data_IF_071288800533
#
_entry.id   IF_071288800533
#
_cell.length_a   1.000
_cell.length_b   1.000
_cell.length_c   1.000
_cell.angle_alpha   90.00
_cell.angle_beta   90.00
_cell.angle_gamma   90.00
#
_symmetry.space_group_name_H-M   'P 1'
#
loop_
_entity.id
_entity.type
_entity.pdbx_description
1 polymer ?
#
# COMPACT_ATOMS: atom_id res chain seq x y z
N UNK A 1 6.97 -7.34 -36.14
CA UNK A 1 5.80 -7.96 -35.83
C UNK A 1 6.36 -9.80 -36.32
N UNK A 2 6.10 -10.56 -35.53
CA UNK A 2 5.67 -11.74 -35.38
C UNK A 2 4.55 -12.27 -36.06
N UNK A 3 4.93 -12.90 -37.37
CA UNK A 3 3.51 -13.29 -38.39
C UNK A 3 3.52 -14.80 -38.03
N UNK A 4 4.33 -15.47 -37.41
CA UNK A 4 4.11 -17.14 -36.98
C UNK A 4 3.57 -16.85 -35.08
N UNK A 5 2.95 -18.23 -35.00
CA UNK A 5 2.81 -18.90 -33.78
C UNK A 5 3.68 -18.92 -33.21
N UNK A 6 4.27 -18.43 -31.97
CA UNK A 6 5.46 -18.83 -31.48
C UNK A 6 5.15 -20.24 -30.84
N UNK A 7 6.21 -21.39 -31.30
CA UNK A 7 6.52 -22.76 -30.80
C UNK A 7 6.97 -22.21 -28.99
N UNK A 8 6.81 -23.49 -28.54
CA UNK A 8 7.53 -23.48 -26.92
C UNK A 8 7.32 -22.03 -26.32
N UNK A 9 6.29 -21.35 -26.27
CA UNK A 9 6.43 -20.08 -25.53
C UNK A 9 6.72 -19.92 -23.92
N UNK A 10 7.63 -19.27 -23.66
CA UNK A 10 8.02 -19.10 -21.97
C UNK A 10 6.79 -19.63 -20.87
N UNK A 11 6.53 -19.72 -20.09
CA UNK A 11 5.26 -19.42 -19.14
C UNK A 11 5.78 -17.69 -18.51
N UNK A 12 4.56 -16.70 -18.82
CA UNK A 12 4.44 -15.56 -18.65
C UNK A 12 5.23 -15.00 -19.39
N UNK A 13 5.41 -14.88 -20.83
CA UNK A 13 5.14 -14.83 -22.46
C UNK A 13 4.06 -14.02 -22.51
N UNK A 14 4.34 -12.55 -22.15
CA UNK A 14 3.55 -11.31 -22.84
C UNK A 14 3.95 -10.96 -24.38
N UNK A 15 2.50 -11.39 -24.92
CA UNK A 15 2.31 -11.37 -26.41
C UNK A 15 1.50 -10.27 -26.53
N UNK A 16 1.26 -9.35 -27.92
CA UNK A 16 0.10 -8.70 -28.43
C UNK A 16 -0.52 -8.86 -29.63
N UNK A 17 -1.63 -9.47 -29.64
CA UNK A 17 -2.25 -9.69 -30.40
C UNK A 17 -3.40 -9.32 -31.87
N UNK A 18 -3.08 -8.91 -32.97
CA UNK A 18 -3.07 -7.86 -33.69
C UNK A 18 -4.33 -8.44 -34.63
N UNK A 19 -5.08 -9.32 -34.29
CA UNK A 19 -5.85 -9.99 -35.16
C UNK A 19 -7.34 -10.39 -34.78
N UNK A 20 -8.00 -10.18 -35.25
CA UNK A 20 -10.01 -10.13 -34.59
C UNK A 20 -10.37 -11.44 -35.51
N UNK A 21 -10.65 -13.10 -34.80
CA UNK A 21 -11.03 -14.14 -35.30
C UNK A 21 -11.79 -14.85 -34.19
N UNK A 22 -13.09 -16.02 -34.79
CA UNK A 22 -13.83 -16.39 -33.56
C UNK A 22 -13.25 -16.96 -32.37
N UNK A 23 -13.45 -15.98 -31.94
CA UNK A 23 -12.85 -16.72 -30.20
C UNK A 23 -11.46 -15.78 -30.17
N UNK A 24 -11.04 -15.20 -30.50
CA UNK A 24 -9.77 -14.10 -30.05
C UNK A 24 -10.30 -12.63 -30.58
N UNK A 25 -9.96 -12.04 -29.90
CA UNK A 25 -10.06 -10.56 -29.84
C UNK A 25 -8.51 -10.19 -29.88
N UNK A 26 -7.96 -8.69 -30.38
CA UNK A 26 -7.39 -8.05 -30.47
C UNK A 26 -6.63 -7.68 -28.72
N UNK A 27 -5.52 -7.79 -28.54
CA UNK A 27 -5.20 -7.27 -26.66
C UNK A 27 -3.87 -8.24 -26.56
N UNK A 28 -3.49 -7.74 -25.20
CA UNK A 28 -2.48 -8.46 -24.77
C UNK A 28 -2.84 -9.96 -24.23
N UNK A 29 -1.91 -10.88 -24.70
CA UNK A 29 -1.99 -12.49 -24.28
C UNK A 29 -0.61 -12.32 -23.73
N UNK A 30 -0.90 -13.67 -22.26
CA UNK A 30 0.29 -13.95 -21.25
C UNK A 30 0.00 -15.78 -21.78
N UNK A 31 1.06 -16.58 -21.89
CA UNK A 31 1.10 -17.73 -21.55
C UNK A 31 1.27 -18.26 -20.36
N UNK A 32 0.28 -19.52 -19.79
CA UNK A 32 -0.06 -19.97 -18.71
C UNK A 32 0.69 -21.03 -18.32
N UNK A 33 0.92 -21.52 -19.54
CA UNK A 33 2.18 -22.87 -19.75
C UNK A 33 1.51 -24.05 -20.13
N UNK A 34 0.33 -23.61 -20.51
CA UNK A 34 -0.94 -24.66 -21.20
C UNK A 34 -1.57 -23.59 -22.32
N UNK A 35 -1.71 -22.69 -22.09
CA UNK A 35 -3.04 -22.50 -22.96
C UNK A 35 -2.27 -20.37 -23.31
N UNK A 36 -2.69 -19.76 -24.13
CA UNK A 36 -3.27 -18.32 -24.27
C UNK A 36 -3.84 -17.94 -23.40
N UNK A 37 -3.57 -17.01 -22.54
CA UNK A 37 -4.44 -16.50 -21.66
C UNK A 37 -4.68 -14.98 -22.13
N UNK A 38 -5.89 -14.81 -22.51
CA UNK A 38 -5.99 -13.19 -22.87
C UNK A 38 -5.78 -12.40 -21.60
N UNK A 39 -4.78 -11.55 -21.58
CA UNK A 39 -4.68 -10.49 -20.86
C UNK A 39 -6.11 -9.65 -20.40
N UNK A 40 -6.99 -9.81 -19.62
CA UNK A 40 -8.09 -9.62 -20.43
C UNK A 40 -8.43 -8.00 -19.48
N UNK A 41 -8.96 -7.58 -20.16
CA UNK A 41 -9.25 -5.81 -19.92
C UNK A 41 -10.41 -5.87 -18.94
N UNK A 42 -10.66 -7.53 -18.29
CA UNK A 42 -11.25 -7.46 -17.21
C UNK A 42 -10.35 -6.97 -15.66
N UNK A 43 -9.05 -7.50 -15.87
CA UNK A 43 -7.83 -6.50 -14.44
C UNK A 43 -7.89 -4.89 -14.75
N UNK A 44 -9.31 -4.78 -14.44
CA UNK A 44 -10.04 -3.31 -14.29
C UNK A 44 -8.90 -2.22 -13.55
N UNK A 45 -7.90 -2.76 -13.29
CA UNK A 45 -7.24 -1.51 -12.45
C UNK A 45 -7.20 0.06 -13.37
N UNK A 46 -8.22 0.21 -12.46
CA UNK A 46 -8.75 1.74 -12.67
C UNK A 46 -7.75 2.43 -11.73
N UNK A 47 -7.41 3.79 -11.42
CA UNK A 47 -6.67 4.65 -11.38
C UNK A 47 -7.41 6.21 -11.48
N UNK A 48 -6.97 6.67 -10.36
CA UNK A 48 -7.89 8.42 -9.73
C UNK A 48 -7.40 9.08 -8.56
N UNK A 49 -7.46 9.95 -8.92
CA UNK A 49 -7.16 10.88 -7.62
C UNK A 49 -7.94 11.45 -6.59
N UNK A 50 -9.26 10.73 -6.52
CA UNK A 50 -10.05 10.56 -5.16
C UNK A 50 -10.88 8.50 -4.74
N UNK A 51 -11.22 8.69 -3.80
CA UNK A 51 -11.53 7.13 -3.24
C UNK A 51 -12.55 6.71 -4.70
N UNK A 52 -12.91 5.48 -4.76
CA UNK A 52 -13.86 5.04 -5.78
C UNK A 52 -15.09 4.76 -5.05
N UNK A 53 -15.71 5.47 -5.57
CA UNK A 53 -17.73 5.38 -5.24
C UNK A 53 -17.35 3.81 -5.87
N UNK A 54 -18.90 3.83 -5.88
CA UNK A 54 -19.59 2.60 -6.33
C UNK A 54 -20.54 2.90 -7.56
N UNK A 55 -19.42 2.10 -9.01
CA UNK A 55 -19.88 2.19 -10.18
C UNK A 55 -20.55 1.26 -10.36
N UNK A 56 -21.80 0.91 -11.61
CA UNK A 56 -22.19 0.31 -11.46
C UNK A 56 -21.95 -1.10 -12.67
N UNK A 57 -20.61 -0.74 -12.72
CA UNK A 57 -19.63 -1.74 -14.26
C UNK A 57 -18.55 -2.33 -13.29
N UNK A 58 -18.69 -3.04 -11.58
CA UNK A 58 -17.60 -3.21 -10.82
C UNK A 58 -17.50 -4.69 -11.02
N UNK A 59 -17.06 -5.49 -11.29
CA UNK A 59 -16.58 -7.14 -10.98
C UNK A 59 -15.63 -7.44 -9.62
N UNK A 60 -16.13 -8.70 -9.36
CA UNK A 60 -15.67 -8.47 -7.87
C UNK A 60 -13.94 -9.27 -7.91
N UNK A 61 -13.04 -7.98 -7.50
CA UNK A 61 -11.88 -8.58 -8.01
C UNK A 61 -11.10 -7.15 -8.86
N UNK A 62 -12.06 -6.17 -8.92
CA UNK A 62 -11.66 -5.45 -10.03
C UNK A 62 -10.63 -4.46 -8.74
N UNK A 63 -9.02 -3.83 -9.29
CA UNK A 63 -8.43 -2.94 -8.18
C UNK A 63 -8.85 -1.89 -9.06
N UNK A 64 -8.63 -0.47 -7.74
CA UNK A 64 -8.22 0.99 -8.02
C UNK A 64 -7.21 1.42 -7.11
N UNK A 65 -6.41 2.41 -8.10
CA UNK A 65 -5.38 2.09 -7.30
C UNK A 65 -5.87 3.89 -6.94
N UNK A 66 -5.85 4.84 -5.97
CA UNK A 66 -5.95 5.95 -5.58
C UNK A 66 -4.56 6.80 -5.89
N UNK A 67 -4.19 7.72 -6.69
CA UNK A 67 -3.41 8.25 -7.13
C UNK A 67 -2.55 9.77 -6.38
N UNK A 68 -3.95 10.08 -5.16
CA UNK A 68 -3.66 10.89 -4.36
C UNK A 68 -3.02 10.46 -2.94
N UNK A 69 -3.23 9.28 -2.85
CA UNK A 69 -3.20 8.78 -1.71
C UNK A 69 -2.35 7.53 -1.46
N UNK A 70 -2.14 6.82 -2.64
CA UNK A 70 -1.10 5.49 -2.94
C UNK A 70 -2.10 4.15 -2.53
N UNK A 71 -3.26 4.33 -2.18
CA UNK A 71 -4.08 3.39 -1.25
C UNK A 71 -4.98 2.34 -2.36
N UNK A 72 -4.73 1.42 -2.00
CA UNK A 72 -5.28 0.19 -3.53
C UNK A 72 -6.32 0.04 -3.03
N UNK A 73 -7.33 -0.27 -3.83
CA UNK A 73 -9.08 -0.70 -3.30
C UNK A 73 -8.90 -2.22 -4.06
N UNK A 74 -9.70 -2.73 -3.46
CA UNK A 74 -10.26 -4.35 -4.33
C UNK A 74 -11.90 -4.19 -3.68
N UNK A 75 -12.61 -4.49 -5.11
CA UNK A 75 -13.77 -4.35 -5.20
C UNK A 75 -14.35 -6.31 -4.53
N UNK A 76 -15.03 -6.14 -3.99
CA UNK A 76 -15.48 -7.50 -3.18
C UNK A 76 -16.92 -8.06 -3.50
N UNK A 77 -17.53 -7.82 -4.78
CA UNK A 77 -18.76 -7.54 -5.64
C UNK A 77 -19.92 -6.48 -5.11
N UNK A 78 -19.67 -5.86 -3.74
CA UNK A 78 -20.56 -4.95 -2.93
C UNK A 78 -19.64 -3.54 -3.15
N UNK A 79 -18.83 -3.09 -2.38
CA UNK A 79 -17.97 -2.31 -2.15
C UNK A 79 -16.52 -2.52 -1.96
N UNK A 80 -16.25 -1.49 -2.57
CA UNK A 80 -14.54 -1.10 -2.31
C UNK A 80 -13.99 -1.55 -1.07
N UNK A 81 -13.11 -2.41 -0.71
CA UNK A 81 -12.21 -2.79 0.48
C UNK A 81 -10.87 -1.64 0.25
N UNK A 82 -10.34 -1.19 0.81
CA UNK A 82 -9.12 -0.83 0.96
C UNK A 82 -8.29 -1.96 1.36
N UNK A 83 -7.29 -2.14 0.24
CA UNK A 83 -6.10 -3.10 0.48
C UNK A 83 -4.82 -2.94 1.76
N UNK A 84 -4.52 -1.76 0.50
CA UNK A 84 -3.54 -0.87 1.62
C UNK A 84 -3.76 0.23 1.99
N UNK A 85 -4.06 0.19 2.88
CA UNK A 85 -4.52 2.42 3.21
C UNK A 85 -3.27 3.11 2.88
N UNK A 86 -2.58 3.43 1.81
CA UNK A 86 -1.33 4.55 1.98
C UNK A 86 -1.30 5.58 2.99
N UNK A 87 -1.68 4.72 3.94
CA UNK A 87 -1.85 5.83 5.67
C UNK A 87 -0.63 6.55 5.12
N UNK A 88 -0.31 7.93 5.15
CA UNK A 88 0.81 8.72 5.04
C UNK A 88 1.38 8.40 6.59
N UNK A 89 2.32 7.91 6.60
CA UNK A 89 3.16 7.37 8.09
C UNK A 89 4.16 8.93 7.92
N UNK A 90 3.86 9.87 8.94
CA UNK A 90 4.62 10.46 9.42
C UNK A 90 5.72 10.37 10.04
N UNK A 91 7.28 10.26 10.35
CA UNK A 91 7.76 9.23 11.17
C UNK A 91 9.18 10.48 11.50
N UNK A 92 9.10 10.57 12.58
CA UNK A 92 10.57 11.16 13.22
C UNK A 92 11.38 9.74 13.63
N UNK A 93 12.71 9.94 13.40
CA UNK A 93 13.90 8.93 14.24
C UNK A 93 15.06 9.87 15.12
N UNK A 94 14.56 9.48 16.66
CA UNK A 94 15.46 10.67 17.21
C UNK A 94 16.69 9.76 18.09
N UNK A 95 17.41 9.84 18.33
CA UNK A 95 18.83 9.20 19.27
C UNK A 95 18.78 10.12 20.57
N UNK A 96 18.29 8.75 21.46
CA UNK A 96 18.24 9.46 22.99
C UNK A 96 19.19 9.63 23.87
N UNK A 97 19.42 10.59 24.86
CA UNK A 97 20.41 10.72 25.58
C UNK A 97 20.43 9.71 26.75
N UNK A 98 21.38 9.44 27.75
CA UNK A 98 21.27 8.54 28.62
C UNK A 98 19.87 9.02 29.74
N UNK A 99 18.76 8.28 30.39
CA UNK A 99 17.66 9.15 31.36
C UNK A 99 17.13 9.41 30.62
N UNK A 100 16.64 10.08 28.83
CA UNK A 100 15.41 10.81 28.66
C UNK A 100 14.53 9.63 28.13
N UNK A 101 13.34 10.25 28.94
CA UNK A 101 12.22 9.93 29.03
C UNK A 101 11.09 10.59 27.77
N UNK A 102 11.39 12.04 27.21
CA UNK A 102 10.44 12.95 27.06
C UNK A 102 11.37 13.18 25.49
N UNK A 103 10.03 13.54 24.43
CA UNK A 103 10.54 13.62 23.02
C UNK A 103 9.79 14.39 22.38
N UNK A 104 10.26 15.28 21.61
CA UNK A 104 9.17 16.50 20.95
C UNK A 104 9.22 15.54 19.42
N UNK A 105 7.87 15.79 18.88
CA UNK A 105 7.32 15.61 17.63
C UNK A 105 7.66 16.66 16.66
N UNK A 106 7.93 16.99 15.49
CA UNK A 106 8.00 18.00 14.42
C UNK A 106 6.41 18.49 14.01
N UNK A 107 5.43 17.52 14.25
CA UNK A 107 3.97 17.85 13.90
C UNK A 107 3.18 17.35 15.24
N UNK A 108 1.77 18.06 15.31
CA UNK A 108 0.62 17.40 16.28
C UNK A 108 0.19 15.65 16.35
N UNK A 109 0.53 15.37 17.62
CA UNK A 109 -0.02 13.84 17.67
C UNK A 109 -0.69 13.93 18.39
N UNK A 110 -1.59 12.41 18.69
CA UNK A 110 -2.42 12.03 19.48
C UNK A 110 -2.60 10.62 19.94
N UNK A 111 -3.40 9.54 21.23
CA UNK A 111 -2.92 8.44 21.66
C UNK A 111 -3.20 7.72 20.70
N UNK A 112 -4.77 8.36 19.40
CA UNK A 112 -5.10 7.69 18.67
C UNK A 112 -4.76 6.81 17.50
N UNK A 113 -3.54 7.62 17.20
CA UNK A 113 -2.91 7.63 15.54
C UNK A 113 -1.47 7.92 15.72
N UNK A 114 -0.82 7.67 17.23
CA UNK A 114 0.24 7.50 17.20
C UNK A 114 1.22 6.16 17.46
N UNK A 115 2.40 5.61 17.14
CA UNK A 115 3.19 4.67 17.87
C UNK A 115 4.45 4.73 18.11
N UNK A 116 4.77 4.78 19.40
CA UNK A 116 6.34 4.88 19.66
C UNK A 116 7.47 3.74 19.66
N UNK A 117 8.31 3.63 19.21
CA UNK A 117 8.82 2.40 19.29
C UNK A 117 10.22 2.82 19.42
N UNK A 118 11.32 1.82 20.63
CA UNK A 118 12.26 2.17 21.28
C UNK A 118 13.00 0.67 20.43
N UNK A 119 14.20 1.00 20.12
CA UNK A 119 15.00 0.09 19.19
C UNK A 119 14.22 -0.90 18.76
N UNK A 120 13.29 -0.88 18.47
CA UNK A 120 12.04 -1.67 17.22
C UNK A 120 11.34 -2.08 18.29
N UNK A 121 10.56 -2.11 19.50
CA UNK A 121 9.88 -2.69 20.37
C UNK A 121 8.76 -1.67 20.71
N UNK A 122 7.60 -1.82 20.20
CA UNK A 122 6.20 -0.68 20.55
C UNK A 122 5.97 -0.31 21.91
N UNK A 123 6.29 0.55 22.03
CA UNK A 123 6.05 0.98 24.06
C UNK A 123 4.85 2.19 24.36
N UNK A 124 4.17 2.05 24.87
CA UNK A 124 2.94 2.72 25.91
C UNK A 124 3.49 4.38 25.99
N UNK A 125 3.01 5.09 25.55
CA UNK A 125 3.47 6.87 25.78
C UNK A 125 2.16 7.35 26.42
N UNK A 126 2.53 8.59 26.81
CA UNK A 126 1.40 9.92 26.92
C UNK A 126 2.05 10.80 26.15
N UNK A 127 0.83 12.06 25.83
CA UNK A 127 0.60 12.70 24.91
C UNK A 127 0.47 14.04 26.07
N UNK A 128 1.93 14.46 26.66
CA UNK A 128 2.51 15.98 27.12
C UNK A 128 1.83 16.80 26.98
N UNK A 129 1.91 17.11 25.36
CA UNK A 129 1.53 18.25 24.81
C UNK A 129 1.13 17.89 22.72
N UNK A 130 0.25 18.68 22.44
CA UNK A 130 0.45 18.53 20.75
C UNK A 130 1.68 18.19 19.93
N UNK A 131 2.52 18.49 20.53
CA UNK A 131 3.76 18.06 19.75
C UNK A 131 4.80 17.79 20.81
N UNK A 132 4.84 16.81 21.59
CA UNK A 132 5.56 16.11 22.60
C UNK A 132 4.91 14.95 22.87
N UNK A 133 5.61 13.97 23.40
CA UNK A 133 5.47 12.75 23.97
C UNK A 133 6.76 12.46 25.16
N UNK A 134 6.10 11.93 25.90
CA UNK A 134 6.28 11.01 27.38
C UNK A 134 6.64 9.61 27.28
N UNK A 135 7.51 8.83 27.64
CA UNK A 135 7.39 7.45 27.62
C UNK A 135 6.67 6.51 28.65
N UNK A 136 5.73 5.60 28.74
CA UNK A 136 5.59 4.87 29.79
C UNK A 136 6.24 4.96 31.41
N UNK A 137 5.56 4.83 32.33
CA UNK A 137 6.21 5.02 33.43
C UNK A 137 6.76 3.74 33.72
N UNK A 138 8.29 4.23 34.28
CA UNK A 138 9.35 3.38 34.38
C UNK A 138 10.19 2.53 33.34
N UNK A 139 9.86 3.63 32.42
CA UNK A 139 10.90 3.38 30.97
C UNK A 139 11.71 5.02 31.24
N UNK A 140 13.04 4.19 30.64
CA UNK A 140 14.15 5.17 30.31
C UNK A 140 14.86 4.85 29.65
N UNK A 141 15.30 5.77 28.29
CA UNK A 141 16.45 5.41 27.66
C UNK A 141 17.58 5.28 28.01
N UNK A 142 18.53 4.76 27.50
CA UNK A 142 19.70 4.81 27.37
C UNK A 142 20.50 5.73 26.33
N UNK A 143 22.07 6.07 26.66
CA UNK A 143 22.00 6.75 25.23
C UNK A 143 22.66 5.82 24.32
N UNK A 144 22.17 6.43 23.09
CA UNK A 144 22.11 5.81 21.92
C UNK A 144 21.36 4.88 21.39
N UNK A 145 19.96 4.84 22.23
CA UNK A 145 19.00 4.39 22.05
C UNK A 145 18.12 4.98 20.89
N UNK A 146 17.12 4.15 19.93
CA UNK A 146 16.28 4.47 18.89
C UNK A 146 15.31 4.61 19.42
N UNK A 147 14.56 6.17 18.92
CA UNK A 147 13.25 6.31 19.38
C UNK A 147 12.34 6.70 17.82
N UNK A 148 11.53 5.68 17.37
CA UNK A 148 11.24 5.86 16.27
C UNK A 148 9.47 6.53 16.66
N UNK A 149 9.09 7.36 15.88
CA UNK A 149 7.79 7.77 16.18
C UNK A 149 6.92 8.22 15.05
N UNK A 150 5.84 6.99 14.81
CA UNK A 150 4.96 7.14 13.65
C UNK A 150 3.71 7.71 13.77
N UNK A 151 3.52 8.75 13.02
CA UNK A 151 1.59 9.18 13.02
C UNK A 151 1.56 8.78 11.49
N UNK A 152 0.02 7.91 12.10
CA UNK A 152 -0.19 7.46 10.77
C UNK A 152 -1.52 8.31 10.65
N UNK A 153 -2.01 9.36 9.52
CA UNK A 153 -2.80 10.09 8.93
C UNK A 153 -4.58 9.27 8.46
#
# INVERSE_FOLDING_TARGET
TDITTVPNPAVSLLVYNTISNAGITKGYYYWDGSKWLRFNDSSKIFYGNADPTIPTTNSTGDIYVNNSTGTLFVYNGSNWISQMSGTEILSVKIIAADGQTEFPTPWSISTSNTKVYRNGVNIDFQVLSSFNIKLETGVSCYANDEIKIYKFL
#
